data_IF_807349731024
#
_entry.id   IF_807349731024
#
_cell.length_a   1.000
_cell.length_b   1.000
_cell.length_c   1.000
_cell.angle_alpha   90.00
_cell.angle_beta   90.00
_cell.angle_gamma   90.00
#
_symmetry.space_group_name_H-M   'P 1'
#
loop_
_entity.id
_entity.type
_entity.pdbx_description
1 polymer ?
#
# COMPACT_ATOMS: atom_id res chain seq x y z
N UNK A 1 7.89 -28.47 30.63
CA UNK A 1 7.69 -29.47 30.28
C UNK A 1 6.42 -29.72 31.30
N UNK A 2 5.33 -30.70 30.23
CA UNK A 2 4.05 -30.97 30.53
C UNK A 2 3.81 -31.72 31.93
N UNK A 3 4.47 -32.00 32.28
CA UNK A 3 4.22 -32.65 33.99
C UNK A 3 4.22 -34.36 34.00
N UNK A 4 4.17 -34.65 32.81
CA UNK A 4 4.20 -36.10 32.60
C UNK A 4 5.16 -37.33 32.72
N UNK A 5 6.26 -36.99 32.97
CA UNK A 5 7.05 -37.81 33.12
C UNK A 5 7.08 -38.73 34.47
N UNK A 6 7.25 -39.94 34.61
CA UNK A 6 7.06 -40.36 35.81
C UNK A 6 5.70 -41.01 36.25
N UNK A 7 4.91 -41.25 35.66
CA UNK A 7 3.25 -41.26 35.72
C UNK A 7 3.26 -42.75 35.66
N UNK A 8 2.63 -43.35 36.56
CA UNK A 8 2.51 -44.81 36.41
C UNK A 8 0.87 -45.18 36.74
N UNK A 9 0.60 -46.54 36.03
CA UNK A 9 -0.29 -47.20 36.00
C UNK A 9 -0.76 -48.50 36.77
N UNK A 10 0.48 -48.96 37.75
CA UNK A 10 0.08 -50.35 37.88
C UNK A 10 -0.59 -50.52 39.04
N UNK A 11 -1.21 -48.95 40.21
CA UNK A 11 -2.29 -49.58 40.88
C UNK A 11 -3.47 -48.68 40.17
N UNK A 12 -4.81 -49.11 40.49
CA UNK A 12 -6.21 -48.01 40.63
C UNK A 12 -5.69 -46.23 41.13
N UNK A 13 -5.52 -46.41 42.22
CA UNK A 13 -4.61 -45.29 43.01
C UNK A 13 -3.77 -44.18 41.36
N UNK A 14 -2.83 -44.55 41.24
CA UNK A 14 -1.68 -44.15 40.63
C UNK A 14 -2.15 -43.51 39.55
N UNK A 15 -3.24 -44.52 38.43
CA UNK A 15 -4.00 -44.45 37.60
C UNK A 15 -4.91 -43.19 37.02
N UNK A 16 -5.73 -42.84 38.02
CA UNK A 16 -6.52 -41.80 38.45
C UNK A 16 -5.26 -40.51 38.53
N UNK A 17 -4.16 -40.59 39.12
CA UNK A 17 -3.47 -39.09 39.38
C UNK A 17 -2.79 -38.65 38.07
N UNK A 18 -2.52 -40.34 37.03
CA UNK A 18 -2.24 -40.28 35.69
C UNK A 18 -3.21 -39.28 34.75
N UNK A 19 -4.20 -39.56 35.09
CA UNK A 19 -5.51 -39.19 34.57
C UNK A 19 -5.79 -37.85 34.60
N UNK A 20 -5.24 -37.71 35.63
CA UNK A 20 -5.74 -35.60 36.22
C UNK A 20 -4.35 -34.55 35.78
N UNK A 21 -2.95 -35.74 35.71
CA UNK A 21 -1.90 -35.07 35.14
C UNK A 21 -2.29 -34.68 34.12
N UNK A 22 -2.44 -35.46 33.41
CA UNK A 22 -2.63 -35.74 31.66
C UNK A 22 -3.74 -34.68 31.25
N UNK A 23 -5.20 -34.60 31.89
CA UNK A 23 -5.89 -33.77 31.93
C UNK A 23 -5.48 -32.10 31.66
N UNK A 24 -4.52 -32.18 33.20
CA UNK A 24 -4.21 -31.00 33.07
C UNK A 24 -2.99 -30.46 32.18
N UNK A 25 -1.90 -31.44 31.62
CA UNK A 25 -0.92 -31.00 30.52
C UNK A 25 -2.00 -30.97 29.47
N UNK A 26 -2.74 -31.32 29.28
CA UNK A 26 -3.64 -31.07 27.65
C UNK A 26 -4.71 -29.77 27.61
N UNK A 27 -5.21 -28.96 28.79
CA UNK A 27 -5.70 -27.99 29.04
C UNK A 27 -4.60 -26.97 29.06
N UNK A 28 -3.08 -27.34 29.62
CA UNK A 28 -2.64 -26.25 29.64
C UNK A 28 -1.75 -26.20 28.17
N UNK A 29 -1.78 -27.28 27.15
CA UNK A 29 -1.40 -27.09 25.98
C UNK A 29 -2.54 -26.37 25.07
N UNK A 30 -3.89 -26.46 25.09
CA UNK A 30 -5.11 -26.19 24.88
C UNK A 30 -4.51 -24.61 25.11
N UNK A 31 -4.33 -24.23 26.09
CA UNK A 31 -4.42 -22.64 26.35
C UNK A 31 -3.52 -21.98 25.80
N UNK A 32 -1.81 -22.92 25.68
CA UNK A 32 -1.07 -22.44 24.34
C UNK A 32 -1.18 -22.13 22.92
N UNK A 33 -1.62 -22.70 22.93
CA UNK A 33 -2.77 -23.30 20.89
C UNK A 33 -3.31 -22.03 21.06
N UNK A 34 -4.55 -21.63 22.00
CA UNK A 34 -5.08 -20.43 22.06
C UNK A 34 -4.95 -19.10 21.90
N UNK A 35 -3.80 -18.79 22.76
CA UNK A 35 -3.02 -18.03 22.42
C UNK A 35 -2.22 -17.68 21.47
N UNK A 36 -1.64 -18.77 20.95
CA UNK A 36 -0.81 -18.32 19.80
C UNK A 36 -2.02 -18.32 18.43
N UNK A 37 -2.96 -18.90 18.68
CA UNK A 37 -4.14 -18.63 18.24
C UNK A 37 -5.07 -17.10 18.20
N UNK A 38 -4.83 -16.98 18.89
CA UNK A 38 -5.33 -15.42 18.65
C UNK A 38 -4.33 -14.83 18.63
N UNK A 39 -3.15 -14.77 18.82
CA UNK A 39 -1.88 -13.78 18.30
C UNK A 39 -1.53 -14.04 16.73
N UNK A 40 -2.21 -15.59 16.06
CA UNK A 40 -2.08 -15.20 14.57
C UNK A 40 -3.01 -14.69 14.10
N UNK A 41 -4.15 -14.45 14.66
CA UNK A 41 -5.63 -14.01 14.23
C UNK A 41 -5.38 -12.49 14.31
N UNK A 42 -4.88 -11.78 15.23
CA UNK A 42 -3.96 -10.49 15.29
C UNK A 42 -2.79 -10.03 13.95
N UNK A 43 -2.52 -10.98 13.73
CA UNK A 43 -1.29 -10.51 12.73
C UNK A 43 -2.10 -10.74 11.49
N UNK A 44 -2.97 -12.00 11.23
CA UNK A 44 -3.78 -11.53 9.48
C UNK A 44 -4.56 -10.17 9.75
N UNK A 45 -5.16 -10.04 10.76
CA UNK A 45 -6.07 -8.54 10.78
C UNK A 45 -4.98 -7.27 11.10
N UNK A 46 -3.50 -7.17 10.83
CA UNK A 46 -3.24 -6.50 10.87
C UNK A 46 -2.09 -6.11 9.40
N UNK A 47 -2.31 -7.87 9.07
CA UNK A 47 -1.71 -7.41 7.34
C UNK A 47 -2.42 -6.93 6.64
N UNK A 48 -3.97 -7.60 6.71
CA UNK A 48 -5.08 -7.11 5.99
C UNK A 48 -5.14 -6.05 6.13
N UNK A 49 -5.16 -4.61 7.50
CA UNK A 49 -5.54 -3.54 7.08
C UNK A 49 -4.02 -2.71 6.27
N UNK A 50 -2.69 -3.53 6.91
CA UNK A 50 -1.68 -2.92 6.08
C UNK A 50 -1.90 -3.34 4.48
N UNK A 51 -2.39 -4.33 4.38
CA UNK A 51 -2.86 -3.98 2.38
C UNK A 51 -3.29 -3.33 2.36
N UNK A 52 -4.69 -2.62 2.69
CA UNK A 52 -5.49 -1.95 2.51
C UNK A 52 -5.26 -0.55 2.73
N UNK A 53 -4.00 -0.17 3.47
CA UNK A 53 -3.22 1.14 4.11
C UNK A 53 -2.24 1.40 2.68
N UNK A 54 -1.47 0.56 2.27
CA UNK A 54 -0.95 0.15 1.06
C UNK A 54 -1.69 0.92 -0.40
N UNK A 55 -2.87 0.19 -0.37
CA UNK A 55 -3.68 0.21 -2.05
C UNK A 55 -3.67 1.70 -1.97
N UNK A 56 -4.23 2.47 -0.77
CA UNK A 56 -5.33 3.85 -0.40
C UNK A 56 -3.88 4.30 -0.49
N UNK A 57 -2.69 4.24 -0.11
CA UNK A 57 -1.12 5.37 0.09
C UNK A 57 -0.68 5.20 -1.51
N UNK A 58 -0.81 3.99 -2.34
CA UNK A 58 -0.83 3.87 -3.44
C UNK A 58 -1.89 4.81 -5.02
N UNK A 59 -3.07 4.58 -4.53
CA UNK A 59 -3.68 5.42 -5.09
C UNK A 59 -3.76 7.05 -4.68
N UNK A 60 -3.43 7.40 -3.59
CA UNK A 60 -3.13 8.69 -3.70
C UNK A 60 -2.32 8.94 -3.69
N UNK A 61 -0.67 8.26 -4.10
CA UNK A 61 0.24 8.78 -5.09
C UNK A 61 0.13 8.58 -6.45
N UNK A 62 -0.65 7.79 -7.29
CA UNK A 62 -1.01 7.85 -8.08
C UNK A 62 -1.90 9.37 -9.08
N UNK A 63 -2.82 9.41 -8.12
CA UNK A 63 -3.24 10.71 -8.03
C UNK A 63 -2.87 12.32 -8.02
N UNK A 64 -1.47 11.83 -6.53
CA UNK A 64 -0.58 13.41 -7.10
C UNK A 64 0.45 13.40 -8.09
N UNK A 65 0.83 12.13 -8.54
CA UNK A 65 2.01 12.44 -9.84
C UNK A 65 1.20 12.20 -11.37
N UNK A 66 -0.22 11.66 -11.26
CA UNK A 66 -1.03 12.33 -12.44
C UNK A 66 -1.31 13.74 -12.82
N UNK A 67 -1.90 14.57 -11.40
CA UNK A 67 -2.18 15.94 -11.24
C UNK A 67 -1.01 16.79 -11.83
N UNK A 68 0.77 16.35 -11.18
CA UNK A 68 1.79 17.26 -10.95
C UNK A 68 2.32 16.80 -12.81
N UNK A 69 2.06 15.86 -13.68
CA UNK A 69 2.09 15.59 -14.97
C UNK A 69 0.99 16.16 -15.66
N UNK A 70 -0.15 16.29 -15.42
CA UNK A 70 -1.25 16.90 -16.05
C UNK A 70 -0.87 18.35 -15.94
N UNK A 71 0.21 18.86 -14.85
CA UNK A 71 -0.03 20.85 -14.63
C UNK A 71 1.60 20.99 -15.62
N UNK A 72 2.30 20.47 -15.24
CA UNK A 72 3.36 20.07 -16.16
C UNK A 72 3.06 20.06 -17.94
N UNK A 73 2.44 19.17 -17.95
CA UNK A 73 2.02 18.55 -19.62
C UNK A 73 0.73 19.70 -20.46
N UNK A 74 0.60 20.43 -19.19
CA UNK A 74 -0.78 21.55 -20.00
C UNK A 74 0.26 22.76 -19.67
N UNK A 75 1.27 23.10 -19.15
CA UNK A 75 2.18 24.33 -19.09
C UNK A 75 3.12 23.98 -20.83
N UNK A 76 3.89 23.28 -20.48
CA UNK A 76 4.37 22.94 -21.56
C UNK A 76 3.54 22.97 -23.05
N UNK A 77 2.52 22.52 -23.19
CA UNK A 77 1.45 22.46 -23.94
C UNK A 77 1.16 24.02 -24.50
N UNK A 78 1.17 24.75 -23.02
CA UNK A 78 1.00 26.17 -23.55
C UNK A 78 1.96 27.31 -23.86
N UNK A 79 3.76 26.59 -23.86
CA UNK A 79 4.94 27.36 -24.14
C UNK A 79 4.66 26.66 -25.75
N UNK A 80 4.19 25.48 -25.31
CA UNK A 80 4.27 25.32 -27.52
C UNK A 80 3.58 25.85 -28.02
N UNK A 81 2.57 26.38 -28.08
CA UNK A 81 1.16 27.26 -28.31
C UNK A 81 1.97 28.67 -28.30
N UNK A 82 2.25 29.39 -27.66
CA UNK A 82 3.19 30.73 -27.66
C UNK A 82 4.11 30.23 -28.38
N UNK A 83 5.30 29.37 -28.56
CA UNK A 83 5.94 29.41 -29.82
C UNK A 83 5.79 29.88 -30.94
N UNK A 84 4.57 28.26 -31.17
CA UNK A 84 4.07 28.41 -33.05
C UNK A 84 3.17 30.08 -32.97
N UNK A 85 2.75 31.04 -32.21
CA UNK A 85 1.73 32.13 -31.99
C UNK A 85 3.03 32.68 -32.21
N UNK A 86 3.99 33.14 -31.50
CA UNK A 86 5.03 34.00 -31.55
C UNK A 86 6.13 34.10 -33.28
N UNK A 87 6.12 32.67 -33.66
CA UNK A 87 6.66 32.20 -35.27
C UNK A 87 5.57 33.04 -36.34
N UNK A 88 4.00 32.89 -35.83
CA UNK A 88 3.55 33.00 -36.97
C UNK A 88 2.71 34.87 -36.80
N UNK A 89 3.09 35.64 -35.35
CA UNK A 89 3.12 36.96 -35.60
C UNK A 89 4.34 37.57 -36.29
N UNK A 90 5.65 36.88 -35.98
CA UNK A 90 6.65 37.38 -36.31
C UNK A 90 6.70 37.71 -37.97
N UNK A 91 6.10 36.50 -38.46
CA UNK A 91 5.69 35.82 -39.58
C UNK A 91 4.73 36.79 -40.48
N UNK A 92 4.01 37.70 -39.18
CA UNK A 92 2.38 38.30 -40.00
C UNK A 92 3.69 40.12 -39.70
N UNK A 93 4.36 40.21 -38.39
CA UNK A 93 5.10 41.71 -38.39
C UNK A 93 5.85 41.86 -39.39
N UNK A 94 6.72 40.70 -40.31
CA UNK A 94 7.80 41.01 -41.44
C UNK A 94 6.59 41.04 -42.47
N UNK A 95 5.49 40.79 -42.84
CA UNK A 95 4.39 41.20 -44.03
C UNK A 95 4.14 42.57 -44.30
N UNK A 96 3.99 42.80 -43.03
CA UNK A 96 3.41 45.11 -43.15
C UNK A 96 3.90 45.63 -43.66
N UNK A 97 5.90 45.18 -43.38
CA UNK A 97 6.19 46.51 -43.73
C UNK A 97 6.28 46.68 -45.09
N UNK A 98 6.61 45.42 -45.94
CA UNK A 98 6.53 45.10 -47.43
C UNK A 98 5.36 45.34 -48.36
N UNK A 99 3.87 45.49 -47.82
CA UNK A 99 2.85 45.79 -48.43
C UNK A 99 2.75 47.85 -48.20
N UNK A 100 3.40 47.71 -47.19
CA UNK A 100 3.47 49.59 -47.08
C UNK A 100 4.23 50.58 -48.06
N UNK A 101 5.49 49.22 -48.29
CA UNK A 101 6.37 49.74 -49.26
C UNK A 101 5.92 49.77 -50.57
N UNK A 102 4.77 49.34 -51.19
CA UNK A 102 3.89 49.08 -52.06
C UNK A 102 2.90 50.02 -52.12
N UNK A 103 2.50 50.52 -51.30
CA UNK A 103 1.68 51.96 -50.94
C UNK A 103 2.00 53.17 -51.48
N UNK A 104 3.26 53.22 -51.12
CA UNK A 104 4.42 54.73 -51.07
C UNK A 104 5.67 54.51 -52.32
N UNK A 105 5.77 53.28 -53.15
CA UNK A 105 6.08 53.35 -54.65
C UNK A 105 5.03 52.94 -55.46
#
# INVERSE_FOLDING_TARGET
ALGTDGLDVASQANANTAIDSIKTAIDNLQNNRAEVGASLSRLDFASSNLSVAIENQSAAKSGLLDVDVAAETTEFAAQQVIVQAGVSLLAQANQQPSQLTKLIG
#
